data_IF_372568343048
#
_entry.id   IF_372568343048
#
_cell.length_a   1.000
_cell.length_b   1.000
_cell.length_c   1.000
_cell.angle_alpha   90.00
_cell.angle_beta   90.00
_cell.angle_gamma   90.00
#
_symmetry.space_group_name_H-M   'P 1'
#
loop_
_entity.id
_entity.type
_entity.pdbx_description
1 polymer ?
#
# COMPACT_ATOMS: atom_id res chain seq x y z
N UNK A 1 -5.28 14.69 7.65
CA UNK A 1 -4.72 13.68 6.74
C UNK A 1 -6.03 12.51 6.76
N UNK A 2 -5.83 11.66 5.44
CA UNK A 2 -6.65 10.06 6.20
C UNK A 2 -5.81 8.95 6.24
N UNK A 3 -6.29 8.38 6.83
CA UNK A 3 -5.23 6.27 6.69
C UNK A 3 -6.27 5.65 5.92
N UNK A 4 -6.11 4.69 4.90
CA UNK A 4 -6.79 3.55 4.18
C UNK A 4 -6.21 2.55 4.75
N UNK A 5 -6.75 1.80 5.19
CA UNK A 5 -6.19 0.74 5.82
C UNK A 5 -7.37 -0.74 4.80
N UNK A 6 -6.66 -1.23 3.58
CA UNK A 6 -7.40 -2.19 3.38
C UNK A 6 -7.55 -3.29 4.05
N UNK A 7 -9.16 -4.68 4.10
CA UNK A 7 -9.27 -5.35 5.55
C UNK A 7 -9.77 -6.62 4.35
N UNK A 8 -9.45 -7.63 4.80
CA UNK A 8 -9.78 -8.94 4.40
C UNK A 8 -9.94 -9.90 4.96
N UNK A 9 -10.86 -10.85 6.23
CA UNK A 9 -10.94 -11.66 6.73
C UNK A 9 -9.59 -11.05 7.92
N UNK A 10 -9.59 -9.87 8.48
CA UNK A 10 -8.76 -9.00 9.31
C UNK A 10 -9.17 -8.72 10.83
N UNK A 11 -10.32 -10.02 11.28
CA UNK A 11 -10.96 -9.75 12.56
C UNK A 11 -9.84 -9.60 13.87
N UNK A 12 -8.74 -10.47 13.53
CA UNK A 12 -7.86 -10.57 15.12
C UNK A 12 -6.82 -9.89 15.11
N UNK A 13 -6.56 -9.17 13.62
CA UNK A 13 -5.72 -8.08 13.54
C UNK A 13 -5.78 -6.34 13.93
N UNK A 14 -7.17 -6.18 13.23
CA UNK A 14 -7.69 -4.75 12.92
C UNK A 14 -8.02 -4.14 13.90
N UNK A 15 -8.36 -4.51 15.50
CA UNK A 15 -8.78 -3.65 16.23
C UNK A 15 -7.37 -3.12 16.93
N UNK A 16 -5.72 -4.15 16.60
CA UNK A 16 -5.21 -3.30 17.53
C UNK A 16 -4.34 -2.69 16.10
N UNK A 17 -4.39 -2.96 15.36
CA UNK A 17 -4.06 -1.65 14.09
C UNK A 17 -4.46 -0.25 14.66
N UNK A 18 -6.05 -0.18 14.36
CA UNK A 18 -6.63 0.98 14.41
C UNK A 18 -6.31 1.67 15.86
N UNK A 19 -6.94 0.86 16.81
CA UNK A 19 -5.99 1.57 18.22
C UNK A 19 -4.43 2.33 18.67
N UNK A 20 -3.89 1.53 17.67
CA UNK A 20 -2.19 2.02 17.82
C UNK A 20 -2.33 2.94 16.73
N UNK A 21 -2.98 3.40 15.74
CA UNK A 21 -3.24 4.30 14.82
C UNK A 21 -3.87 5.72 15.33
N UNK A 22 -4.71 5.45 15.99
CA UNK A 22 -5.32 6.41 16.94
C UNK A 22 -4.18 6.90 18.02
N UNK A 23 -3.30 6.50 18.44
CA UNK A 23 -2.23 6.65 19.46
C UNK A 23 -1.22 7.75 18.91
N UNK A 24 -1.05 6.69 17.47
CA UNK A 24 -0.10 7.89 16.59
C UNK A 24 -0.33 8.69 15.95
N UNK A 25 -1.34 8.60 15.46
CA UNK A 25 -2.15 9.82 14.66
C UNK A 25 -3.51 10.28 15.27
N UNK A 26 -3.73 11.27 16.53
CA UNK A 26 -4.80 11.53 17.14
C UNK A 26 -6.06 11.89 16.17
N UNK A 27 -5.19 12.88 15.33
CA UNK A 27 -6.47 13.10 14.12
C UNK A 27 -6.93 13.16 13.15
N UNK A 28 -5.98 11.47 12.34
CA UNK A 28 -6.38 11.05 11.43
C UNK A 28 -7.63 10.56 11.49
N UNK A 29 -8.11 10.39 9.86
CA UNK A 29 -9.25 10.47 9.71
C UNK A 29 -8.73 8.42 9.53
N UNK A 30 -9.53 7.73 9.77
CA UNK A 30 -9.04 6.23 9.11
C UNK A 30 -10.38 6.23 8.68
N UNK A 31 -10.13 5.16 7.62
CA UNK A 31 -11.14 5.06 6.71
C UNK A 31 -10.51 3.30 6.26
N UNK A 32 -11.72 2.86 6.70
CA UNK A 32 -11.04 0.85 6.34
C UNK A 32 -11.69 0.41 5.07
N UNK A 33 -11.49 -0.49 4.05
CA UNK A 33 -12.02 -0.88 3.27
C UNK A 33 -12.14 -2.38 3.43
N UNK A 34 -13.17 -2.70 3.71
CA UNK A 34 -13.72 -4.11 3.83
C UNK A 34 -14.35 -5.22 2.39
N UNK A 35 -13.25 -5.43 2.21
CA UNK A 35 -12.98 -6.68 1.12
C UNK A 35 -14.18 -7.38 0.74
N UNK A 36 -14.92 -7.19 1.32
CA UNK A 36 -16.32 -8.53 1.22
C UNK A 36 -15.82 -9.43 2.73
N UNK A 37 -14.70 -9.59 3.91
CA UNK A 37 -15.11 -10.00 4.48
C UNK A 37 -16.22 -11.01 4.93
N UNK A 38 -16.17 -12.55 5.50
CA UNK A 38 -17.06 -13.57 6.15
C UNK A 38 -17.57 -13.60 7.25
N UNK A 39 -16.25 -13.07 7.95
CA UNK A 39 -15.65 -12.91 9.58
C UNK A 39 -16.29 -11.66 9.78
N UNK A 40 -15.88 -10.98 11.07
CA UNK A 40 -16.71 -10.23 11.76
C UNK A 40 -15.53 -8.41 11.82
N UNK A 41 -14.70 -8.68 10.60
CA UNK A 41 -14.09 -7.70 10.14
C UNK A 41 -15.14 -6.32 9.52
N UNK A 42 -15.83 -6.59 9.12
CA UNK A 42 -16.45 -5.23 9.07
C UNK A 42 -17.32 -4.48 9.99
N UNK A 43 -17.53 -5.49 11.31
CA UNK A 43 -18.48 -4.78 12.38
C UNK A 43 -17.52 -4.45 13.31
N UNK A 44 -16.19 -4.87 13.03
CA UNK A 44 -15.47 -3.98 13.93
C UNK A 44 -14.95 -2.69 13.37
N UNK A 45 -14.59 -2.96 12.21
CA UNK A 45 -14.51 -1.52 11.30
C UNK A 45 -14.93 -0.53 11.75
N UNK A 46 -16.79 -0.79 11.50
CA UNK A 46 -17.95 -0.22 11.40
C UNK A 46 -17.89 0.62 12.98
N UNK A 47 -17.20 -0.01 13.92
CA UNK A 47 -17.08 0.40 15.66
C UNK A 47 -15.56 1.50 16.00
N UNK A 48 -14.97 1.32 15.32
CA UNK A 48 -13.23 1.61 15.69
C UNK A 48 -12.86 2.79 14.53
N UNK A 49 -13.22 2.72 13.19
CA UNK A 49 -12.78 3.91 12.11
C UNK A 49 -14.16 4.91 11.98
N UNK A 50 -13.51 5.82 11.60
CA UNK A 50 -14.30 7.39 11.29
C UNK A 50 -15.04 6.81 9.82
N UNK A 51 -14.44 5.82 8.95
CA UNK A 51 -15.58 5.07 8.16
C UNK A 51 -15.28 4.10 7.76
N UNK A 52 -16.11 3.30 7.35
CA UNK A 52 -15.58 1.74 6.63
C UNK A 52 -16.61 2.04 5.25
N UNK A 53 -16.39 1.38 4.45
CA UNK A 53 -16.56 1.05 2.93
C UNK A 53 -16.63 -0.79 2.83
N UNK A 54 -17.53 -1.07 2.70
CA UNK A 54 -17.93 -2.25 2.30
C UNK A 54 -18.18 -2.76 1.17
N UNK A 55 -16.98 -3.47 0.33
CA UNK A 55 -17.43 -4.10 -1.23
C UNK A 55 -18.68 -5.33 -0.66
N UNK A 56 -19.17 -5.49 -2.32
CA UNK A 56 -20.25 -6.62 -2.36
C UNK A 56 -19.36 -7.91 -2.21
N UNK A 57 -18.18 -8.04 -2.05
CA UNK A 57 -17.62 -9.42 -2.29
C UNK A 57 -15.80 -9.13 -2.47
N UNK A 58 -15.02 -10.24 -2.15
CA UNK A 58 -13.58 -10.20 -2.41
C UNK A 58 -13.26 -10.04 -4.08
N UNK A 59 -13.14 -8.18 -4.05
CA UNK A 59 -12.26 -7.76 -5.66
C UNK A 59 -10.85 -7.81 -5.52
N UNK A 60 -10.24 -8.04 -4.42
CA UNK A 60 -8.85 -7.96 -4.01
C UNK A 60 -8.59 -6.66 -3.18
N UNK A 61 -6.63 -6.76 -2.69
CA UNK A 61 -6.20 -5.28 -1.98
C UNK A 61 -6.38 -4.10 -3.31
N UNK A 62 -6.20 -4.35 -4.65
CA UNK A 62 -6.40 -2.88 -5.24
C UNK A 62 -7.17 -2.45 -5.38
N UNK A 63 -8.59 -3.36 -5.78
CA UNK A 63 -9.93 -2.56 -5.32
C UNK A 63 -10.61 -1.99 -4.43
N UNK A 64 -9.92 -2.48 -2.71
CA UNK A 64 -9.50 -1.97 -1.44
C UNK A 64 -9.27 -0.82 -1.41
N UNK A 65 -7.70 -0.41 -1.95
CA UNK A 65 -7.01 0.45 -2.37
C UNK A 65 -7.66 1.76 -2.54
N UNK A 66 -8.45 1.56 -3.77
CA UNK A 66 -9.12 2.03 -4.63
C UNK A 66 -10.24 3.42 -4.11
N UNK A 67 -11.19 2.19 -3.56
CA UNK A 67 -12.52 2.46 -2.98
C UNK A 67 -12.12 3.49 -1.50
N UNK A 68 -11.03 3.03 -0.81
CA UNK A 68 -10.07 4.44 0.39
C UNK A 68 -9.51 5.22 -0.28
N UNK A 69 -8.64 5.38 -1.53
CA UNK A 69 -8.34 6.93 -1.77
C UNK A 69 -9.47 7.30 -2.53
N UNK A 70 -10.29 7.26 -3.61
CA UNK A 70 -11.62 7.88 -3.36
C UNK A 70 -12.60 8.59 -2.78
N UNK A 71 -12.42 7.99 -1.17
CA UNK A 71 -13.28 8.48 0.06
C UNK A 71 -12.82 9.37 0.43
N UNK A 72 -11.08 9.49 0.66
CA UNK A 72 -10.22 10.30 0.92
C UNK A 72 -10.08 11.46 0.18
N UNK A 73 -10.28 11.59 -0.76
CA UNK A 73 -9.92 12.53 -2.10
C UNK A 73 -11.48 13.57 -1.65
N UNK A 74 -12.49 12.91 -1.22
CA UNK A 74 -13.78 13.18 -0.85
C UNK A 74 -13.51 14.30 0.10
N UNK A 75 -12.76 14.30 1.04
CA UNK A 75 -12.57 15.34 2.21
C UNK A 75 -11.07 15.96 1.72
N UNK A 76 -10.76 17.42 2.26
CA UNK A 76 -9.54 17.98 2.23
C UNK A 76 -8.53 17.47 2.69
N UNK A 77 -8.21 16.12 2.88
CA UNK A 77 -6.64 15.75 3.53
C UNK A 77 -5.17 16.03 2.25
N UNK A 78 -4.07 16.77 2.98
CA UNK A 78 -3.01 16.82 2.02
C UNK A 78 -2.24 15.70 1.75
N UNK A 79 -2.56 14.66 2.52
CA UNK A 79 -1.23 13.59 3.13
C UNK A 79 -2.43 12.03 3.49
N UNK A 80 -2.36 11.12 2.18
CA UNK A 80 -2.54 9.80 2.96
C UNK A 80 -2.20 8.62 3.15
N UNK A 81 -2.08 8.26 4.29
CA UNK A 81 -1.04 6.74 4.67
C UNK A 81 -1.93 5.73 3.98
N UNK A 82 -1.31 4.73 3.39
CA UNK A 82 -1.90 3.25 3.65
C UNK A 82 -1.15 2.27 4.64
N UNK A 83 -2.20 1.76 5.11
CA UNK A 83 -1.20 0.67 6.30
C UNK A 83 -2.12 -0.70 5.83
N UNK A 84 -1.59 -1.58 5.92
CA UNK A 84 -2.38 -3.34 6.17
C UNK A 84 -2.87 -3.56 6.92
N UNK A 85 -3.88 -4.17 7.46
CA UNK A 85 -4.43 -4.64 8.41
C UNK A 85 -4.08 -5.85 9.48
N UNK A 86 -3.15 -6.39 8.57
CA UNK A 86 -2.88 -7.77 9.09
C UNK A 86 -1.73 -7.79 9.96
N UNK A 87 -1.35 -6.06 10.50
CA UNK A 87 -0.14 -6.07 12.08
C UNK A 87 1.32 -6.75 11.11
N UNK A 88 1.51 -6.47 10.30
CA UNK A 88 3.34 -7.05 9.91
C UNK A 88 3.84 -5.23 9.90
N UNK A 89 3.12 -4.55 9.64
CA UNK A 89 3.62 -2.96 10.02
C UNK A 89 3.35 -2.43 11.47
N UNK A 90 4.28 -2.12 12.04
CA UNK A 90 4.27 -0.83 13.48
C UNK A 90 3.63 0.27 13.46
N UNK A 91 2.29 0.89 13.58
CA UNK A 91 1.58 2.36 13.31
C UNK A 91 2.14 3.29 14.06
N UNK A 92 3.20 3.15 15.24
CA UNK A 92 3.99 4.23 15.54
C UNK A 92 4.96 4.77 14.59
N UNK A 93 5.39 4.12 13.61
CA UNK A 93 6.65 4.62 12.39
C UNK A 93 5.61 5.83 11.76
N UNK A 94 4.17 5.78 11.77
CA UNK A 94 3.52 6.88 10.72
C UNK A 94 3.85 8.42 10.45
N UNK A 95 4.20 8.33 12.09
CA UNK A 95 4.41 10.19 11.84
C UNK A 95 5.62 10.51 11.38
N UNK A 96 7.29 9.65 11.48
CA UNK A 96 8.30 9.03 10.73
C UNK A 96 8.05 9.04 9.14
N UNK A 97 7.19 7.84 8.74
CA UNK A 97 6.78 8.07 7.30
C UNK A 97 6.29 9.53 7.03
N UNK A 98 5.63 9.95 7.31
CA UNK A 98 4.79 11.20 7.20
C UNK A 98 6.21 12.72 6.53
N UNK A 99 6.89 12.60 8.03
CA UNK A 99 7.73 13.76 8.35
C UNK A 99 9.06 13.27 6.51
N UNK A 100 9.03 12.41 6.43
CA UNK A 100 9.50 11.32 5.52
C UNK A 100 9.17 11.96 3.83
N UNK A 101 7.76 12.82 3.72
CA UNK A 101 7.48 13.13 2.60
C UNK A 101 8.13 14.84 2.54
N UNK A 102 8.97 15.22 3.47
CA UNK A 102 9.39 16.26 2.87
C UNK A 102 10.36 16.22 2.12
N UNK A 103 10.27 16.86 0.78
CA UNK A 103 10.62 16.94 -0.96
C UNK A 103 10.25 15.87 -1.49
N UNK A 104 9.02 15.05 -1.29
CA UNK A 104 8.83 13.57 -1.98
C UNK A 104 7.20 13.92 -1.63
N UNK A 105 6.65 13.22 -3.04
CA UNK A 105 5.31 12.37 -3.21
C UNK A 105 5.03 11.49 -2.47
N UNK A 106 5.95 10.59 -2.48
CA UNK A 106 5.40 9.50 -2.08
C UNK A 106 6.67 8.76 -1.60
N UNK A 107 6.36 8.38 0.18
CA UNK A 107 7.24 7.64 0.76
C UNK A 107 6.53 6.39 1.43
N UNK A 108 7.62 5.26 0.86
CA UNK A 108 7.18 3.59 0.84
C UNK A 108 8.14 3.07 1.85
N UNK A 109 7.38 2.71 3.24
CA UNK A 109 7.98 2.45 4.67
C UNK A 109 8.60 0.79 3.90
N UNK A 110 9.88 0.82 4.10
CA UNK A 110 10.73 -0.49 3.38
C UNK A 110 11.45 -1.25 4.62
N UNK A 111 10.62 -2.82 4.30
CA UNK A 111 11.08 -3.75 5.87
C UNK A 111 12.87 -3.70 6.48
N UNK A 112 13.36 -3.08 7.25
CA UNK A 112 14.33 -3.73 7.65
C UNK A 112 14.30 -5.10 7.83
N UNK A 113 15.57 -5.35 7.73
CA UNK A 113 15.97 -6.87 7.47
C UNK A 113 16.43 -7.26 9.17
N UNK A 114 16.10 -7.08 10.21
CA UNK A 114 16.69 -7.12 11.33
C UNK A 114 15.44 -7.99 12.27
N UNK A 115 15.94 -9.06 12.61
CA UNK A 115 15.43 -10.02 13.82
C UNK A 115 14.45 -11.38 12.94
N UNK A 116 14.00 -11.35 11.95
CA UNK A 116 13.49 -12.46 11.21
C UNK A 116 13.66 -12.66 9.81
N UNK A 117 14.06 -13.90 9.33
CA UNK A 117 14.69 -13.77 8.04
C UNK A 117 13.23 -13.74 7.40
N UNK A 118 13.20 -13.13 6.21
CA UNK A 118 12.16 -12.57 5.03
C UNK A 118 12.40 -14.37 4.35
N UNK A 119 11.56 -14.95 4.16
CA UNK A 119 11.75 -16.39 3.27
C UNK A 119 12.88 -15.86 2.31
N UNK A 120 13.68 -16.45 1.91
CA UNK A 120 14.24 -16.46 0.60
C UNK A 120 14.07 -15.63 -0.67
N UNK A 121 12.85 -16.81 -1.35
CA UNK A 121 11.77 -16.55 -2.36
C UNK A 121 11.05 -15.46 -2.36
N UNK A 122 10.51 -15.17 -1.47
CA UNK A 122 9.96 -13.76 -1.07
C UNK A 122 10.93 -12.45 -1.57
N UNK A 123 12.31 -12.80 -0.69
CA UNK A 123 13.33 -11.79 -0.75
C UNK A 123 13.56 -12.03 -2.17
N UNK A 124 13.89 -12.85 -2.99
CA UNK A 124 14.03 -12.91 -4.48
C UNK A 124 13.23 -12.39 -5.43
N UNK A 125 11.55 -12.74 -5.05
CA UNK A 125 10.72 -12.12 -6.07
C UNK A 125 10.71 -10.58 -5.35
N UNK A 126 11.12 -9.70 -4.58
CA UNK A 126 11.02 -8.41 -3.85
C UNK A 126 11.71 -7.76 -4.97
N UNK A 127 13.13 -7.82 -4.76
CA UNK A 127 13.93 -7.71 -4.98
C UNK A 127 14.04 -7.85 -6.97
N UNK A 128 13.56 -8.27 -7.57
CA UNK A 128 13.20 -8.98 -8.73
C UNK A 128 12.26 -7.32 -9.30
N UNK A 129 10.96 -7.72 -8.57
CA UNK A 129 10.06 -6.75 -9.00
C UNK A 129 10.69 -5.36 -8.60
N UNK A 130 11.19 -4.77 -7.96
CA UNK A 130 12.24 -3.52 -7.46
C UNK A 130 13.34 -3.09 -8.63
N UNK A 131 13.77 -4.16 -9.31
CA UNK A 131 14.91 -4.56 -10.11
C UNK A 131 13.95 -3.96 -11.83
N UNK A 132 13.11 -4.78 -11.50
CA UNK A 132 12.36 -4.23 -13.05
C UNK A 132 11.34 -3.06 -12.82
N UNK A 133 11.35 -2.61 -11.94
CA UNK A 133 10.13 -1.19 -11.48
C UNK A 133 11.34 -0.35 -11.91
N UNK A 134 12.76 -0.54 -11.51
CA UNK A 134 13.76 0.89 -11.09
C UNK A 134 14.25 0.62 -12.93
N UNK A 135 14.23 -0.70 -13.83
CA UNK A 135 14.36 -0.42 -14.70
C UNK A 135 13.47 0.23 -15.70
N UNK A 136 11.78 0.58 -15.40
CA UNK A 136 10.87 1.21 -16.16
C UNK A 136 11.01 2.78 -15.65
N UNK A 137 11.21 2.88 -14.22
CA UNK A 137 10.53 4.13 -14.24
C UNK A 137 12.36 4.86 -14.07
N UNK A 138 13.28 4.55 -14.17
CA UNK A 138 14.33 4.81 -13.50
C UNK A 138 15.03 5.28 -11.63
N UNK A 139 13.47 4.78 -10.91
CA UNK A 139 13.56 5.27 -9.87
C UNK A 139 14.48 3.81 -9.12
N UNK A 140 15.39 4.22 -8.13
CA UNK A 140 15.49 2.82 -7.59
C UNK A 140 15.18 2.71 -5.92
N UNK A 141 14.67 1.54 -5.76
CA UNK A 141 13.59 1.11 -4.68
C UNK A 141 14.21 -0.11 -4.26
N UNK A 142 14.26 0.03 -2.44
CA UNK A 142 14.63 -1.16 -2.10
C UNK A 142 13.45 -1.91 -2.07
N UNK A 143 12.30 -1.41 -1.36
CA UNK A 143 11.06 -2.29 -0.95
C UNK A 143 10.00 -1.70 -2.19
N UNK A 144 9.19 -2.25 -2.86
CA UNK A 144 8.39 -1.71 -3.31
C UNK A 144 7.19 -2.35 -3.74
N UNK A 145 7.02 -3.65 -2.31
CA UNK A 145 5.93 -4.01 -2.46
C UNK A 145 5.00 -4.01 -0.54
N UNK A 146 5.69 -3.19 -0.16
CA UNK A 146 5.13 -2.68 1.07
C UNK A 146 3.76 -2.07 1.12
N UNK A 147 3.12 -2.33 1.68
CA UNK A 147 1.76 -1.41 1.89
C UNK A 147 1.85 -0.41 2.83
N UNK A 148 2.81 0.09 3.49
CA UNK A 148 2.59 1.05 4.13
C UNK A 148 3.09 2.34 3.40
N UNK A 149 2.80 3.27 3.00
CA UNK A 149 3.09 4.09 2.39
C UNK A 149 2.41 5.39 2.75
N UNK A 150 3.07 6.64 2.70
CA UNK A 150 2.65 8.38 3.23
C UNK A 150 2.54 8.53 1.27
N UNK A 151 1.77 9.41 1.42
CA UNK A 151 1.74 9.63 -0.13
C UNK A 151 0.60 11.27 -0.11
N UNK A 152 0.93 11.77 -1.07
CA UNK A 152 0.51 13.48 -1.21
C UNK A 152 -0.93 13.35 -2.09
N UNK A 153 -1.63 14.31 -1.47
CA UNK A 153 -3.08 14.37 -1.90
C UNK A 153 -2.64 14.66 -4.04
N UNK A 154 -2.24 15.12 -4.84
CA UNK A 154 -1.99 15.25 -5.46
C UNK A 154 -1.40 13.94 -6.58
N UNK A 155 -1.14 13.25 -6.27
CA UNK A 155 -0.27 12.15 -6.69
C UNK A 155 -1.51 11.62 -7.05
N UNK A 156 -2.95 11.20 -5.95
CA UNK A 156 -4.03 10.13 -6.17
C UNK A 156 -4.42 10.72 -7.24
N UNK A 157 -5.21 12.90 -6.95
CA UNK A 157 -5.47 13.32 -7.81
C UNK A 157 -5.33 12.68 -9.36
N UNK A 158 -4.03 12.60 -9.53
CA UNK A 158 -3.61 12.56 -10.93
C UNK A 158 -3.26 11.47 -11.32
N UNK A 159 -2.56 10.52 -10.62
CA UNK A 159 -2.68 8.79 -10.99
C UNK A 159 -4.19 7.65 -10.68
N UNK A 160 -4.07 7.67 -11.74
CA UNK A 160 -5.39 6.69 -11.88
C UNK A 160 -4.94 4.64 -12.02
N UNK A 161 -4.26 4.44 -10.89
CA UNK A 161 -4.15 2.59 -11.19
C UNK A 161 -5.12 1.83 -11.72
N UNK A 162 -4.43 1.16 -12.34
CA UNK A 162 -5.32 -0.44 -12.72
C UNK A 162 -4.98 -2.00 -12.06
N UNK A 163 -5.92 -2.61 -12.28
CA UNK A 163 -5.45 -4.04 -11.53
C UNK A 163 -6.58 -3.93 -10.30
N UNK A 164 -6.76 -5.10 -9.47
CA UNK A 164 -7.60 -5.17 -8.58
C UNK A 164 -7.09 -5.65 -7.07
N UNK A 165 -5.61 -6.35 -7.59
CA UNK A 165 -5.00 -7.35 -6.67
C UNK A 165 -3.79 -6.63 -6.57
N UNK A 166 -2.59 -7.32 -6.06
CA UNK A 166 -1.39 -6.41 -5.77
C UNK A 166 -0.62 -6.18 -7.09
N UNK A 167 -1.07 -6.41 -8.12
CA UNK A 167 -0.62 -5.45 -9.40
C UNK A 167 -0.91 -4.07 -9.31
N UNK A 168 -1.81 -3.60 -8.18
CA UNK A 168 -2.59 -2.14 -8.23
C UNK A 168 -1.39 -1.39 -7.73
N UNK A 169 -0.57 -1.83 -6.71
CA UNK A 169 0.60 -1.06 -5.92
C UNK A 169 2.03 -0.90 -6.79
N UNK A 170 1.83 -1.47 -7.61
CA UNK A 170 3.14 -1.71 -8.83
C UNK A 170 2.54 -0.91 -9.85
N UNK A 171 1.43 -1.14 -10.44
CA UNK A 171 0.67 0.01 -11.49
C UNK A 171 0.70 1.17 -11.01
N UNK A 172 1.04 1.44 -9.65
CA UNK A 172 0.18 3.06 -9.22
C UNK A 172 1.86 3.66 -8.87
N UNK A 173 2.78 3.11 -8.88
CA UNK A 173 4.31 3.51 -8.18
C UNK A 173 4.95 3.60 -9.58
N UNK A 174 4.18 3.18 -11.15
CA UNK A 174 5.14 2.91 -12.03
C UNK A 174 4.21 4.49 -12.59
N UNK A 175 3.28 4.43 -12.97
CA UNK A 175 2.64 5.50 -13.26
C UNK A 175 2.91 7.05 -12.54
N UNK A 176 3.03 6.85 -11.29
CA UNK A 176 3.46 7.84 -10.48
C UNK A 176 4.83 8.51 -10.59
N UNK A 177 5.75 7.79 -10.81
CA UNK A 177 7.00 7.98 -11.01
C UNK A 177 7.24 8.14 -12.93
N UNK A 178 6.45 7.83 -13.71
CA UNK A 178 6.13 8.46 -15.24
C UNK A 178 5.27 9.70 -14.98
N UNK A 179 4.53 9.74 -14.48
CA UNK A 179 3.63 11.46 -14.27
C UNK A 179 4.86 12.58 -13.40
N UNK A 180 6.22 11.95 -13.13
CA UNK A 180 7.30 12.97 -12.33
C UNK A 180 7.00 12.87 -10.78
N UNK A 181 6.32 12.30 -10.00
CA UNK A 181 6.46 12.11 -8.81
C UNK A 181 7.93 11.37 -8.53
N UNK A 182 7.63 12.33 -7.26
CA UNK A 182 9.41 11.91 -6.78
C UNK A 182 8.89 10.38 -4.84
N UNK A 183 9.49 9.74 -5.56
CA UNK A 183 9.38 8.33 -4.43
C UNK A 183 10.48 7.97 -4.15
N UNK A 184 10.59 7.47 -2.60
CA UNK A 184 12.26 7.17 -1.62
C UNK A 184 10.95 5.82 -0.44
N UNK A 185 12.29 4.99 -0.19
CA UNK A 185 11.98 4.54 0.82
C UNK A 185 12.78 5.42 1.84
N UNK A 186 11.72 4.85 2.90
CA UNK A 186 11.93 5.16 4.63
C UNK A 186 11.87 3.70 5.13
N UNK A 187 13.08 3.63 6.11
CA UNK A 187 12.98 2.36 6.74
C UNK A 187 12.15 2.68 7.79
N UNK A 188 11.51 1.06 7.75
CA UNK A 188 10.19 0.82 8.95
C UNK A 188 10.51 -0.53 9.37
N UNK A 189 10.73 -0.79 11.09
CA UNK A 189 10.71 -1.93 11.30
C UNK A 189 9.58 -3.01 10.87
N UNK A 190 9.67 -4.28 11.16
CA UNK A 190 8.28 -5.06 10.76
C UNK A 190 8.01 -6.04 11.44
N UNK A 191 7.20 -6.49 11.88
CA UNK A 191 6.36 -7.76 13.07
C UNK A 191 6.63 -8.84 12.00
N UNK A 192 7.15 -9.83 12.03
CA UNK A 192 7.24 -11.36 11.20
C UNK A 192 5.84 -11.75 12.20
N UNK A 193 5.02 -12.93 11.98
CA UNK A 193 4.72 -13.66 12.48
C UNK A 193 2.99 -13.76 12.51
N UNK A 194 2.43 -13.23 11.35
CA UNK A 194 0.94 -13.04 11.15
C UNK A 194 1.10 -13.76 9.57
N UNK A 195 -0.05 -14.21 9.23
CA UNK A 195 -0.27 -14.66 8.37
C UNK A 195 -0.82 -13.69 7.18
N UNK A 196 -0.05 -14.08 6.32
CA UNK A 196 -0.34 -12.76 5.18
C UNK A 196 -1.20 -13.71 3.67
N UNK A 197 -1.72 -12.53 3.10
CA UNK A 197 -2.88 -13.38 2.08
C UNK A 197 -2.11 -13.43 0.36
N UNK A 198 -1.14 -13.12 0.80
CA UNK A 198 0.15 -12.89 -0.67
C UNK A 198 -0.45 -14.13 -1.10
N UNK A 199 -0.95 -14.80 -2.62
CA UNK A 199 -0.82 -16.24 -3.28
C UNK A 199 0.35 -16.04 -4.05
N UNK A 200 1.43 -16.05 -3.92
CA UNK A 200 3.25 -16.51 -4.21
C UNK A 200 2.99 -16.14 -5.69
N UNK A 201 2.82 -17.32 -6.12
CA UNK A 201 3.02 -17.61 -8.02
C UNK A 201 1.83 -17.00 -8.90
N UNK A 202 1.09 -17.04 -8.48
CA UNK A 202 -0.24 -15.79 -9.13
C UNK A 202 -0.32 -14.88 -8.95
N UNK A 203 0.27 -13.51 -7.81
CA UNK A 203 0.09 -12.46 -7.32
C UNK A 203 1.89 -11.88 -8.19
N UNK A 204 2.60 -12.68 -8.34
CA UNK A 204 4.07 -12.30 -9.13
C UNK A 204 3.58 -12.18 -10.16
N UNK A 205 2.84 -13.07 -10.97
CA UNK A 205 3.01 -13.37 -12.48
C UNK A 205 1.81 -12.07 -13.07
N UNK A 206 1.18 -11.47 -11.55
CA UNK A 206 0.37 -10.59 -11.94
C UNK A 206 1.22 -9.08 -12.49
N UNK A 207 2.22 -8.99 -11.07
CA UNK A 207 2.92 -8.01 -11.00
C UNK A 207 3.86 -8.23 -12.40
N UNK A 208 4.79 -9.36 -12.58
CA UNK A 208 5.57 -9.14 -14.23
C UNK A 208 4.66 -8.71 -14.81
N UNK A 209 3.55 -9.24 -15.10
CA UNK A 209 2.94 -8.55 -16.23
C UNK A 209 2.28 -7.04 -16.44
N UNK A 210 2.35 -6.49 -15.53
CA UNK A 210 1.98 -5.73 -15.40
C UNK A 210 3.07 -4.31 -15.90
N UNK A 211 4.60 -4.95 -14.96
CA UNK A 211 5.56 -4.28 -15.53
C UNK A 211 6.07 -4.11 -17.09
N UNK A 212 5.85 -5.42 -17.72
CA UNK A 212 6.05 -5.83 -18.96
C UNK A 212 5.23 -5.28 -19.91
N UNK A 213 3.75 -4.53 -19.28
CA UNK A 213 2.51 -3.62 -20.44
C UNK A 213 3.24 -2.42 -19.93
N UNK A 214 4.24 -2.01 -18.75
CA UNK A 214 4.62 -0.43 -19.25
C UNK A 214 5.35 -0.32 -20.30
N UNK A 215 6.36 -1.58 -19.84
CA UNK A 215 7.99 -1.54 -20.57
C UNK A 215 7.45 -1.15 -22.05
N UNK A 216 6.32 -1.50 -22.95
CA UNK A 216 5.90 -2.05 -24.14
C UNK A 216 5.42 -0.44 -24.23
N UNK A 217 4.83 0.08 -23.71
CA UNK A 217 4.62 1.55 -23.86
C UNK A 217 5.78 2.45 -24.30
N UNK A 218 6.54 2.27 -22.87
CA UNK A 218 7.57 3.44 -22.94
C UNK A 218 8.47 2.91 -24.39
N UNK A 219 8.56 1.71 -25.01
CA UNK A 219 9.24 1.76 -26.32
C UNK A 219 8.60 1.92 -27.03
N UNK A 220 7.07 1.87 -27.01
CA UNK A 220 6.18 2.89 -28.69
C UNK A 220 6.60 4.60 -28.26
N UNK A 221 6.36 4.83 -27.15
CA UNK A 221 6.38 6.43 -27.10
C UNK A 221 7.71 7.17 -27.36
N UNK A 222 8.91 6.56 -28.11
CA UNK A 222 10.25 6.52 -28.42
C UNK A 222 10.74 6.32 -29.84
N UNK A 223 9.68 5.71 -30.97
CA UNK A 223 9.84 5.22 -31.75
C UNK A 223 9.18 6.09 -32.48
#
# INVERSE_FOLDING_TARGET
MACVIPAYRAAHTLRAVLEQLRGSLPCAHLIVVDDGSPDDTAALAASLADRCIRLAGNRGKGAALRAGFDEALRSDHDVVLTIDADGQHDPSYAPALIDALEGFDIVIGARLRSGSPMPLRRRMTNAMASMAIARVTGVRLHDTQSGYRAIRRRVLERVRAQGDRYEFETDFLIRAAHAGFRVRNAVVPTVYGTASHFQGMRDSARIVKTIWAHRARSEREVS
#
